data_IF_366579923168
#
_entry.id   IF_366579923168
#
_cell.length_a   1.000
_cell.length_b   1.000
_cell.length_c   1.000
_cell.angle_alpha   90.00
_cell.angle_beta   90.00
_cell.angle_gamma   90.00
#
_symmetry.space_group_name_H-M   'P 1'
#
loop_
_entity.id
_entity.type
_entity.pdbx_description
1 polymer ?
#
# COMPACT_ATOMS: atom_id res chain seq x y z
N UNK A 1 -71.38 25.18 24.31
CA UNK A 1 -71.25 23.44 23.48
C UNK A 1 -70.71 24.30 22.12
N UNK A 2 -69.24 24.62 22.01
CA UNK A 2 -68.73 24.41 20.16
C UNK A 2 -67.17 24.53 20.45
N UNK A 3 -66.11 24.25 21.70
CA UNK A 3 -64.81 24.52 21.64
C UNK A 3 -64.03 23.60 22.79
N UNK A 4 -64.69 22.13 22.17
CA UNK A 4 -63.97 20.94 22.74
C UNK A 4 -63.71 20.15 21.93
N UNK A 5 -64.09 20.20 20.21
CA UNK A 5 -64.44 19.46 19.33
C UNK A 5 -62.84 19.76 18.75
N UNK A 6 -62.22 21.04 18.33
CA UNK A 6 -61.55 20.86 17.77
C UNK A 6 -59.49 20.40 18.10
N UNK A 7 -59.40 20.54 19.80
CA UNK A 7 -58.15 19.60 19.89
C UNK A 7 -57.95 18.22 19.80
N UNK A 8 -59.45 17.30 19.48
CA UNK A 8 -59.21 16.04 19.24
C UNK A 8 -58.54 15.25 18.14
N UNK A 9 -58.65 15.73 16.87
CA UNK A 9 -58.33 15.97 15.41
C UNK A 9 -57.04 16.13 15.38
N UNK A 10 -56.19 16.84 16.18
CA UNK A 10 -54.84 17.27 15.52
C UNK A 10 -54.08 16.20 16.47
N UNK A 11 -54.39 15.42 17.36
CA UNK A 11 -53.80 14.59 18.14
C UNK A 11 -53.10 13.00 17.30
N UNK A 12 -54.27 13.21 16.75
CA UNK A 12 -54.33 11.68 15.89
C UNK A 12 -53.87 11.70 14.99
N UNK A 13 -53.25 13.07 13.82
CA UNK A 13 -52.38 12.86 12.81
C UNK A 13 -51.06 13.27 13.26
N UNK A 14 -50.44 13.72 14.67
CA UNK A 14 -49.59 13.68 15.93
C UNK A 14 -48.45 12.30 15.54
N UNK A 15 -49.30 11.48 16.44
CA UNK A 15 -49.64 10.17 16.67
C UNK A 15 -49.01 9.22 15.36
N UNK A 16 -49.33 9.24 14.61
CA UNK A 16 -49.07 8.82 13.59
C UNK A 16 -47.49 8.84 12.93
N UNK A 17 -47.36 10.09 12.83
CA UNK A 17 -45.96 10.48 12.30
C UNK A 17 -45.04 10.41 13.24
N UNK A 18 -44.80 10.16 14.64
CA UNK A 18 -44.11 9.49 15.86
C UNK A 18 -43.83 7.87 15.44
N UNK A 19 -44.81 7.84 14.90
CA UNK A 19 -44.40 5.80 14.66
C UNK A 19 -44.08 5.57 13.35
N UNK A 20 -43.91 6.33 12.45
CA UNK A 20 -42.86 5.66 10.73
C UNK A 20 -41.74 6.70 11.56
N UNK A 21 -41.25 7.76 11.94
CA UNK A 21 -40.14 8.34 12.67
C UNK A 21 -39.72 7.30 13.46
N UNK A 22 -40.02 6.59 14.37
CA UNK A 22 -39.63 5.69 14.78
C UNK A 22 -39.21 4.22 14.40
N UNK A 23 -39.84 3.92 13.33
CA UNK A 23 -39.59 2.76 12.75
C UNK A 23 -38.07 2.83 11.57
N UNK A 24 -38.00 4.41 11.35
CA UNK A 24 -36.52 5.08 10.66
C UNK A 24 -36.07 5.08 11.48
N UNK A 25 -36.03 5.82 12.77
CA UNK A 25 -35.29 5.78 13.47
C UNK A 25 -34.54 4.13 14.29
N UNK A 26 -35.23 3.68 14.49
CA UNK A 26 -34.88 1.45 14.69
C UNK A 26 -34.35 0.98 13.32
N UNK A 27 -34.71 1.66 12.24
CA UNK A 27 -33.84 0.83 11.10
C UNK A 27 -32.59 1.87 11.10
N UNK A 28 -32.26 2.92 11.35
CA UNK A 28 -31.16 3.87 11.24
C UNK A 28 -30.34 3.55 12.28
N UNK A 29 -30.45 3.23 13.35
CA UNK A 29 -29.88 3.21 14.90
C UNK A 29 -29.35 1.61 14.46
N UNK A 30 -29.88 0.41 13.66
CA UNK A 30 -29.73 -0.45 13.38
C UNK A 30 -28.43 -0.50 12.24
N UNK A 31 -28.87 0.16 10.96
CA UNK A 31 -27.78 0.27 9.99
C UNK A 31 -26.72 1.27 10.47
N UNK A 32 -26.87 2.31 11.44
CA UNK A 32 -25.30 2.55 11.86
C UNK A 32 -25.02 1.74 12.69
N UNK A 33 -25.31 0.96 13.37
CA UNK A 33 -24.64 -0.62 14.04
C UNK A 33 -23.93 -1.11 13.23
N UNK A 34 -24.67 -1.59 12.11
CA UNK A 34 -24.06 -2.43 10.88
C UNK A 34 -23.17 -1.68 10.16
N UNK A 35 -23.29 -0.20 9.86
CA UNK A 35 -22.11 0.57 9.43
C UNK A 35 -21.04 0.28 10.11
N UNK A 36 -21.04 1.09 11.49
CA UNK A 36 -19.77 0.78 12.36
C UNK A 36 -19.45 -0.36 12.55
N UNK A 37 -20.07 -1.44 12.55
CA UNK A 37 -19.17 -2.89 12.55
C UNK A 37 -18.53 -3.26 11.37
N UNK A 38 -19.21 -2.69 10.47
CA UNK A 38 -18.67 -2.68 8.68
C UNK A 38 -17.16 -1.84 8.79
N UNK A 39 -17.29 -0.68 9.21
CA UNK A 39 -16.50 0.13 9.61
C UNK A 39 -14.88 -0.61 10.20
N UNK A 40 -15.34 -0.67 11.33
CA UNK A 40 -14.56 -1.61 12.08
C UNK A 40 -13.46 -2.57 11.67
N UNK A 41 -14.66 -3.48 10.79
CA UNK A 41 -13.88 -4.64 10.25
C UNK A 41 -13.11 -4.11 9.03
N UNK A 42 -13.50 -3.07 8.30
CA UNK A 42 -12.67 -2.44 7.35
C UNK A 42 -11.58 -1.19 7.65
N UNK A 43 -11.28 -1.27 9.18
CA UNK A 43 -10.10 -0.31 9.60
C UNK A 43 -9.03 -1.69 10.21
N UNK A 44 -9.83 -2.81 10.51
CA UNK A 44 -9.17 -3.74 10.70
C UNK A 44 -8.50 -4.44 9.85
N UNK A 45 -9.09 -4.37 8.54
CA UNK A 45 -8.41 -5.09 7.28
C UNK A 45 -7.17 -3.80 6.79
N UNK A 46 -7.41 -2.83 7.14
CA UNK A 46 -6.29 -2.11 6.57
C UNK A 46 -5.52 -1.95 7.47
N UNK A 47 -5.37 -2.10 9.17
CA UNK A 47 -4.44 -2.07 9.66
C UNK A 47 -3.59 -3.39 9.65
N UNK A 48 -4.14 -4.19 9.25
CA UNK A 48 -3.26 -5.90 8.77
C UNK A 48 -2.42 -5.19 7.87
N UNK A 49 -3.21 -5.03 6.50
CA UNK A 49 -2.39 -4.70 4.81
C UNK A 49 -1.44 -3.90 5.55
N UNK A 50 -1.50 -2.70 6.65
CA UNK A 50 -0.13 -1.64 6.40
C UNK A 50 1.17 -2.48 7.68
N UNK A 51 0.77 -3.17 7.96
CA UNK A 51 1.65 -4.06 8.66
C UNK A 51 2.30 -5.41 7.74
N UNK A 52 1.30 -5.99 7.19
CA UNK A 52 2.32 -6.84 6.00
C UNK A 52 3.10 -6.18 4.84
N UNK A 53 2.41 -4.90 4.28
CA UNK A 53 3.05 -4.06 3.58
C UNK A 53 4.35 -3.49 4.23
N UNK A 54 4.35 -3.19 5.32
CA UNK A 54 5.40 -2.81 6.02
C UNK A 54 6.74 -3.81 6.16
N UNK A 55 5.98 -4.80 6.82
CA UNK A 55 7.08 -6.12 6.21
C UNK A 55 7.77 -6.59 5.12
N UNK A 56 6.91 -6.19 4.16
CA UNK A 56 7.62 -6.47 2.94
C UNK A 56 8.50 -5.26 2.20
N UNK A 57 7.81 -4.26 2.67
CA UNK A 57 9.50 -3.24 2.47
C UNK A 57 10.28 -2.91 2.92
N UNK A 58 10.42 -3.86 4.46
CA UNK A 58 11.61 -3.60 5.17
C UNK A 58 12.17 -5.06 4.03
N UNK A 59 11.83 -6.23 4.28
CA UNK A 59 12.50 -6.93 3.42
C UNK A 59 12.92 -6.76 2.33
N UNK A 60 12.30 -6.01 1.26
CA UNK A 60 12.54 -5.78 -0.08
C UNK A 60 14.20 -4.41 -0.11
N UNK A 61 13.74 -3.41 1.52
CA UNK A 61 15.18 -2.56 0.81
C UNK A 61 16.46 -3.26 1.13
N UNK A 62 16.17 -4.48 2.34
CA UNK A 62 17.18 -5.31 3.14
C UNK A 62 17.81 -5.89 1.75
N UNK A 63 16.87 -6.44 1.00
CA UNK A 63 17.47 -7.16 -0.33
C UNK A 63 18.25 -6.11 -1.27
N UNK A 64 17.47 -4.59 -1.47
CA UNK A 64 18.14 -4.09 -2.20
C UNK A 64 19.61 -3.68 -1.70
N UNK A 65 19.81 -3.76 -0.85
CA UNK A 65 21.30 -3.03 0.18
C UNK A 65 21.87 -4.65 0.00
N UNK A 66 21.56 -5.28 0.05
CA UNK A 66 22.37 -6.70 -0.12
C UNK A 66 22.89 -6.45 -1.78
N UNK A 67 21.67 -6.57 -2.72
CA UNK A 67 22.14 -6.27 -4.08
C UNK A 67 23.03 -5.56 -4.49
N UNK A 68 23.25 -3.92 -3.80
CA UNK A 68 24.11 -3.44 -4.00
C UNK A 68 25.57 -3.73 -3.42
N UNK A 69 25.62 -4.54 -2.34
CA UNK A 69 27.09 -4.99 -1.78
C UNK A 69 27.32 -5.85 -2.75
N UNK A 70 26.20 -7.01 -3.15
CA UNK A 70 26.74 -8.20 -4.55
C UNK A 70 27.47 -6.97 -5.55
N UNK A 71 27.10 -5.87 -6.26
CA UNK A 71 27.59 -5.13 -7.41
C UNK A 71 28.64 -5.11 -7.29
N UNK A 72 28.96 -4.47 -6.01
CA UNK A 72 30.39 -3.73 -5.61
C UNK A 72 31.47 -5.04 -5.43
N UNK A 73 30.85 -6.13 -4.84
CA UNK A 73 31.85 -7.49 -5.11
C UNK A 73 32.24 -7.98 -6.06
N UNK A 74 30.98 -8.03 -7.19
CA UNK A 74 31.07 -8.26 -8.43
C UNK A 74 32.04 -7.56 -9.17
N UNK A 75 31.81 -6.12 -9.15
CA UNK A 75 32.87 -5.45 -9.82
C UNK A 75 34.11 -5.37 -9.32
N UNK A 76 34.72 -5.47 -7.74
CA UNK A 76 35.84 -5.42 -7.63
C UNK A 76 36.62 -6.61 -8.41
N UNK A 77 35.83 -8.39 -8.46
CA UNK A 77 36.57 -9.10 -8.76
C UNK A 77 36.98 -8.93 -10.35
N UNK A 78 35.74 -7.84 -11.40
CA UNK A 78 35.63 -8.52 -12.79
C UNK A 78 36.85 -6.95 -13.09
N UNK A 79 37.37 -6.37 -12.34
CA UNK A 79 38.54 -5.09 -12.25
C UNK A 79 39.81 -5.65 -12.57
N UNK A 80 39.81 -6.88 -11.01
CA UNK A 80 40.71 -7.39 -11.01
C UNK A 80 41.07 -8.48 -12.52
N UNK A 81 40.08 -9.03 -12.53
CA UNK A 81 40.41 -10.19 -13.81
C UNK A 81 40.53 -9.08 -15.04
N UNK A 82 40.00 -7.91 -15.04
CA UNK A 82 40.59 -7.04 -17.08
C UNK A 82 41.61 -6.71 -16.76
N UNK A 83 42.35 -6.33 -15.21
CA UNK A 83 43.89 -5.70 -14.70
C UNK A 83 45.00 -6.72 -15.23
N UNK A 84 44.40 -8.20 -15.19
CA UNK A 84 45.29 -9.57 -14.96
C UNK A 84 45.29 -9.92 -16.38
N UNK A 85 44.00 -9.73 -17.19
CA UNK A 85 44.15 -10.38 -18.68
C UNK A 85 44.79 -9.95 -19.50
N UNK A 86 46.08 -10.11 -20.00
CA UNK A 86 46.75 -9.59 -20.83
C UNK A 86 46.70 -9.30 -22.42
N UNK A 87 46.37 -8.15 -23.22
CA UNK A 87 46.12 -7.72 -24.57
C UNK A 87 46.45 -9.19 -25.66
N UNK A 88 47.50 -10.25 -25.48
CA UNK A 88 48.15 -10.87 -26.65
C UNK A 88 47.57 -12.17 -25.89
N UNK A 89 46.65 -12.25 -25.15
CA UNK A 89 46.31 -13.96 -24.64
C UNK A 89 44.75 -13.35 -25.76
N UNK A 90 44.33 -15.03 -25.96
CA UNK A 90 43.13 -15.19 -26.90
C UNK A 90 41.63 -14.26 -26.13
N UNK A 91 41.07 -13.90 -27.37
CA UNK A 91 39.58 -13.16 -26.79
C UNK A 91 39.77 -12.10 -26.23
N UNK A 92 40.91 -11.54 -25.71
CA UNK A 92 40.99 -10.43 -25.01
C UNK A 92 39.67 -9.08 -25.20
N UNK A 93 39.56 -9.17 -26.25
CA UNK A 93 38.45 -7.95 -26.73
C UNK A 93 37.49 -8.58 -26.30
N UNK A 94 36.91 -10.19 -26.65
CA UNK A 94 35.64 -10.80 -25.87
C UNK A 94 35.83 -10.45 -24.88
N UNK A 95 36.90 -10.95 -23.71
CA UNK A 95 36.53 -10.85 -22.29
C UNK A 95 36.29 -9.74 -21.94
N UNK A 96 36.97 -8.31 -22.53
CA UNK A 96 36.32 -7.11 -22.06
C UNK A 96 35.68 -6.61 -22.15
N UNK A 97 34.51 -7.44 -23.37
CA UNK A 97 33.38 -6.29 -23.75
C UNK A 97 32.54 -7.11 -22.87
N UNK A 98 32.40 -8.68 -22.84
CA UNK A 98 31.74 -9.40 -21.04
C UNK A 98 31.27 -8.85 -20.19
N UNK A 99 32.96 -8.80 -19.50
CA UNK A 99 32.81 -7.38 -18.20
C UNK A 99 32.56 -6.68 -18.25
N UNK A 100 32.41 -5.59 -19.58
CA UNK A 100 31.74 -4.38 -19.52
C UNK A 100 30.17 -4.52 -19.59
N UNK A 101 29.52 -5.58 -20.02
CA UNK A 101 28.10 -5.75 -20.83
C UNK A 101 27.66 -6.25 -19.00
N UNK A 102 28.26 -7.14 -18.00
CA UNK A 102 28.05 -7.79 -16.33
C UNK A 102 28.01 -6.32 -15.71
N UNK A 103 29.07 -5.51 -16.10
CA UNK A 103 28.41 -3.99 -15.01
C UNK A 103 27.45 -3.52 -15.52
N UNK A 104 27.26 -3.29 -16.73
CA UNK A 104 25.76 -2.95 -17.27
C UNK A 104 24.65 -3.71 -16.71
N UNK A 105 24.85 -4.92 -17.20
CA UNK A 105 23.33 -5.64 -16.22
C UNK A 105 23.42 -5.33 -15.04
N UNK A 106 24.50 -5.26 -14.01
CA UNK A 106 24.08 -4.94 -12.68
C UNK A 106 23.26 -3.78 -12.11
N UNK A 107 23.70 -2.19 -13.11
CA UNK A 107 23.15 -1.06 -13.45
C UNK A 107 21.87 -1.37 -13.14
N UNK A 108 21.48 -1.85 -14.91
CA UNK A 108 19.73 -1.96 -15.17
C UNK A 108 18.68 -2.83 -14.33
N UNK A 109 19.86 -4.13 -13.63
CA UNK A 109 18.97 -5.07 -12.61
C UNK A 109 18.88 -3.70 -11.71
N UNK A 110 19.64 -3.15 -10.79
CA UNK A 110 18.96 -2.33 -9.46
C UNK A 110 18.54 -1.13 -10.19
N UNK A 111 18.36 -0.85 -11.52
CA UNK A 111 17.07 0.48 -11.47
C UNK A 111 16.16 0.03 -11.42
N UNK A 112 15.63 -1.43 -12.21
CA UNK A 112 14.78 -1.88 -12.36
C UNK A 112 13.99 -2.40 -11.61
N UNK A 113 14.92 -2.98 -9.88
CA UNK A 113 14.22 -3.20 -8.98
C UNK A 113 13.95 -2.10 -8.23
N UNK A 114 14.75 -0.83 -8.63
CA UNK A 114 14.33 0.12 -8.11
C UNK A 114 12.84 0.74 -8.51
N UNK A 115 13.00 1.22 -9.75
CA UNK A 115 11.67 1.46 -10.22
C UNK A 115 10.68 1.07 -10.67
N UNK A 116 10.52 -0.40 -10.47
CA UNK A 116 9.50 -1.13 -11.15
C UNK A 116 8.67 -1.72 -9.37
N UNK A 117 9.57 -1.69 -8.51
CA UNK A 117 9.37 -2.88 -7.35
C UNK A 117 9.53 -1.33 -6.15
N UNK A 118 10.60 -0.74 -5.83
CA UNK A 118 10.62 -0.20 -4.83
C UNK A 118 9.90 1.08 -4.53
N UNK A 119 9.78 1.79 -5.57
CA UNK A 119 9.17 3.14 -5.50
C UNK A 119 7.43 2.92 -6.11
N UNK A 120 7.14 2.16 -6.57
CA UNK A 120 5.92 1.65 -6.48
C UNK A 120 5.03 1.09 -4.90
N UNK A 121 5.95 0.62 -3.63
CA UNK A 121 5.69 0.20 -3.22
C UNK A 121 6.05 1.04 -1.85
N UNK A 122 6.60 2.00 -2.17
CA UNK A 122 7.12 3.35 -1.31
C UNK A 122 5.42 4.53 -1.44
N UNK A 123 5.60 3.98 -2.92
CA UNK A 123 3.92 5.39 -2.84
C UNK A 123 3.21 4.49 -2.52
N UNK A 124 2.37 3.06 -2.47
CA UNK A 124 1.73 2.34 -1.96
C UNK A 124 1.43 2.66 -0.55
N UNK A 125 2.64 2.57 0.17
CA UNK A 125 2.76 2.83 1.74
C UNK A 125 2.29 4.51 1.89
N UNK A 126 2.37 5.21 1.43
CA UNK A 126 2.37 6.74 1.74
C UNK A 126 0.73 7.33 1.73
N UNK A 127 0.21 5.83 0.86
CA UNK A 127 -1.57 6.26 1.06
C UNK A 127 -1.86 5.92 3.16
N UNK A 128 -1.61 5.30 3.64
CA UNK A 128 -2.08 4.78 4.39
C UNK A 128 -2.25 5.68 6.08
N UNK A 129 -1.20 6.89 6.09
CA UNK A 129 -1.47 7.98 6.89
C UNK A 129 -2.74 8.24 6.42
N UNK A 130 -2.84 9.13 5.15
CA UNK A 130 -4.42 9.43 4.32
C UNK A 130 -5.60 8.90 4.90
N UNK A 131 -5.20 7.31 4.57
CA UNK A 131 -6.54 6.35 4.50
C UNK A 131 -7.62 6.49 6.41
N UNK A 132 -6.05 6.46 7.10
CA UNK A 132 -6.64 6.47 8.48
C UNK A 132 -7.30 7.62 9.16
N UNK A 133 -6.97 8.82 8.50
CA UNK A 133 -7.41 10.00 8.81
C UNK A 133 -8.64 9.78 7.94
N UNK A 134 -9.03 9.04 7.25
CA UNK A 134 -10.31 8.82 6.47
C UNK A 134 -11.34 8.32 7.13
N UNK A 135 -10.83 7.20 7.75
CA UNK A 135 -11.52 5.60 8.55
C UNK A 135 -12.07 6.31 9.90
N UNK A 136 -10.88 7.09 10.80
CA UNK A 136 -10.95 7.67 12.16
C UNK A 136 -11.31 9.19 11.98
#
# INVERSE_FOLDING_TARGET
MADQAKGSLLTKSLKKWTRTKTKVLQNLGKAEKTFDERIDEHAHKLERQQEVAGKLHKELRGYIHCAKAMQAASKNLYQVLQETYEEDWDDYENVKSQLNSLELMWHNYLQSLNDSVNEPLNTYMSHFPNLRVSIM
#
